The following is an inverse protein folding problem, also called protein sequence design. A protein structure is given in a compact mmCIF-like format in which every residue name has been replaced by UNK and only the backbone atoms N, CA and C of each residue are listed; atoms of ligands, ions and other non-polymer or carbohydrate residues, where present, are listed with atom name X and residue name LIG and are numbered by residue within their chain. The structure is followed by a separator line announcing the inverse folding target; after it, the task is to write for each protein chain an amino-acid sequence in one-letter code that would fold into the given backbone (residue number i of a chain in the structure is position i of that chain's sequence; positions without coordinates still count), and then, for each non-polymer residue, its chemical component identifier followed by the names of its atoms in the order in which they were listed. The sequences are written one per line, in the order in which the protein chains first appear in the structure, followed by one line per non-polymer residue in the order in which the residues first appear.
data_IF_706113374959
#
_entry.id   IF_706113374959
#
_cell.length_a   1.000
_cell.length_b   1.000
_cell.length_c   1.000
_cell.angle_alpha   90.00
_cell.angle_beta   90.00
_cell.angle_gamma   90.00
#
_symmetry.space_group_name_H-M   'P 1'
#
loop_
_entity.id
_entity.type
_entity.pdbx_description
1 polymer ?
#
# COMPACT_ATOMS: atom_id res chain seq x y z
N UNK A 1 17.76 6.17 -5.19
CA UNK A 1 17.83 6.13 -3.78
C UNK A 1 16.92 5.43 -3.00
N UNK A 2 17.32 3.98 -2.51
CA UNK A 2 16.85 3.51 -1.80
C UNK A 2 16.74 3.90 -0.55
N UNK A 3 16.10 3.63 0.63
CA UNK A 3 15.52 4.16 2.19
C UNK A 3 14.84 2.86 3.12
N UNK A 4 15.75 2.58 4.14
CA UNK A 4 14.89 1.11 4.83
C UNK A 4 14.35 1.68 5.79
N UNK A 5 13.09 1.05 6.14
CA UNK A 5 12.07 1.17 7.36
C UNK A 5 12.31 -0.05 8.13
N UNK A 6 11.99 0.10 9.20
CA UNK A 6 11.39 -0.83 10.04
C UNK A 6 10.32 -0.95 10.69
N UNK A 7 9.84 -1.80 10.72
CA UNK A 7 8.19 -2.25 11.24
C UNK A 7 7.81 -3.24 11.82
N UNK A 8 6.99 -3.00 13.04
CA UNK A 8 6.39 -4.00 13.77
C UNK A 8 4.81 -4.41 13.03
N UNK A 9 4.83 -5.87 12.70
CA UNK A 9 3.58 -6.18 11.76
C UNK A 9 2.61 -6.95 12.84
N UNK A 10 1.33 -6.57 13.08
CA UNK A 10 0.62 -7.71 13.96
C UNK A 10 0.86 -8.95 13.18
N UNK A 11 0.32 -10.32 13.63
CA UNK A 11 0.71 -11.35 13.17
C UNK A 11 -0.09 -11.81 12.21
N UNK A 12 -1.79 -11.67 11.99
CA UNK A 12 -2.41 -11.57 11.22
C UNK A 12 -1.55 -11.21 9.78
N UNK A 13 -1.24 -9.87 9.83
CA UNK A 13 -0.60 -8.73 8.16
C UNK A 13 0.58 -9.61 7.98
N UNK A 14 1.77 -10.26 9.00
CA UNK A 14 2.65 -10.88 8.87
C UNK A 14 2.55 -12.22 8.40
N UNK A 15 1.24 -12.75 8.49
CA UNK A 15 1.06 -14.74 8.08
C UNK A 15 0.36 -14.07 6.84
N UNK A 16 0.06 -13.30 6.35
CA UNK A 16 -0.84 -12.92 5.07
C UNK A 16 0.04 -12.05 4.47
N UNK A 17 1.22 -11.35 4.51
CA UNK A 17 2.62 -11.01 3.59
C UNK A 17 3.33 -11.88 3.79
N UNK A 18 3.74 -13.33 4.46
CA UNK A 18 4.30 -14.61 4.26
C UNK A 18 3.91 -15.07 3.00
N UNK A 19 2.47 -15.73 2.98
CA UNK A 19 1.53 -16.18 2.28
C UNK A 19 1.73 -15.62 1.24
N UNK A 20 1.38 -14.42 0.73
CA UNK A 20 1.34 -13.68 -0.80
C UNK A 20 2.52 -13.85 -1.49
N UNK A 21 3.74 -13.45 -0.54
CA UNK A 21 5.22 -13.50 -0.71
C UNK A 21 5.60 -15.12 -1.66
N UNK A 22 5.09 -15.59 -0.65
CA UNK A 22 5.28 -17.42 -1.39
C UNK A 22 4.54 -17.59 -2.40
N UNK A 23 3.16 -17.34 -2.49
CA UNK A 23 2.17 -17.70 -3.77
C UNK A 23 2.65 -16.90 -5.09
N UNK A 24 3.40 -15.72 -4.78
CA UNK A 24 3.85 -14.83 -5.87
C UNK A 24 5.22 -15.31 -6.38
N UNK A 25 6.01 -16.00 -5.61
CA UNK A 25 7.60 -16.39 -5.69
C UNK A 25 8.39 -15.26 -5.32
N UNK A 26 7.92 -14.56 -4.68
CA UNK A 26 8.79 -13.35 -3.92
C UNK A 26 9.68 -13.25 -2.68
N UNK A 27 10.21 -12.24 -2.39
CA UNK A 27 10.69 -12.09 -1.15
C UNK A 27 9.81 -11.61 -0.01
N UNK A 28 9.67 -11.64 0.88
CA UNK A 28 8.50 -10.77 1.99
C UNK A 28 8.70 -9.56 1.66
N UNK A 29 10.08 -9.15 1.89
CA UNK A 29 10.67 -7.72 1.75
C UNK A 29 10.08 -6.70 0.16
N UNK A 30 10.25 -7.60 -0.88
CA UNK A 30 9.59 -7.54 -1.93
C UNK A 30 8.93 -7.27 -1.98
N UNK A 31 7.59 -8.19 -1.95
CA UNK A 31 6.16 -8.60 -1.48
C UNK A 31 5.99 -7.57 -0.87
N UNK A 32 6.57 -6.75 0.42
CA UNK A 32 5.90 -5.87 1.35
C UNK A 32 6.22 -4.80 0.77
N UNK A 33 7.02 -4.22 -0.04
CA UNK A 33 7.53 -2.71 -0.81
C UNK A 33 6.49 -3.03 -2.31
N UNK A 34 5.85 -3.98 -2.70
CA UNK A 34 4.99 -3.82 -3.55
C UNK A 34 2.92 -3.47 -2.87
N UNK A 35 2.95 -3.63 -1.61
CA UNK A 35 2.30 -3.51 -1.26
C UNK A 35 1.74 -2.13 -0.73
N UNK A 36 3.16 -1.49 -0.10
CA UNK A 36 3.24 -0.55 0.58
C UNK A 36 2.91 0.45 -0.38
N UNK A 37 3.81 0.24 -1.67
CA UNK A 37 3.36 1.01 -2.85
C UNK A 37 1.99 0.98 -3.54
N UNK A 38 1.29 -0.20 -3.76
CA UNK A 38 -0.02 -0.02 -4.39
C UNK A 38 -1.16 0.60 -2.86
N UNK A 39 -0.79 0.39 -1.94
CA UNK A 39 -1.53 0.90 -0.68
C UNK A 39 -1.30 2.72 -0.35
N UNK A 40 -0.29 3.16 -1.40
CA UNK A 40 0.18 4.96 -1.53
C UNK A 40 -0.54 5.14 -3.08
N UNK A 41 -0.77 4.10 -3.81
CA UNK A 41 -1.23 4.96 -4.71
C UNK A 41 -2.71 4.92 -4.43
N UNK A 42 -3.25 3.65 -4.12
CA UNK A 42 -5.19 3.81 -3.89
C UNK A 42 -5.15 5.26 -2.96
N UNK A 43 -4.62 5.11 -1.57
CA UNK A 43 -4.74 6.71 -0.69
C UNK A 43 -4.71 7.84 -1.87
N UNK A 44 -3.73 8.43 -2.88
CA UNK A 44 -3.60 9.37 -3.92
C UNK A 44 -4.73 9.05 -4.21
N UNK A 45 -5.08 8.25 -4.85
CA UNK A 45 -6.30 8.06 -5.90
C UNK A 45 -7.83 8.96 -4.75
N UNK A 46 -7.70 7.76 -3.71
CA UNK A 46 -9.17 8.71 -2.87
C UNK A 46 -9.11 10.28 -2.71
N UNK A 47 -7.43 10.85 -2.00
CA UNK A 47 -7.63 12.15 -2.47
C UNK A 47 -7.92 12.72 -3.28
N UNK A 48 -7.68 12.41 -4.51
CA UNK A 48 -8.24 13.33 -5.61
C UNK A 48 -9.28 13.22 -6.02
N UNK A 49 -10.29 12.18 -5.68
CA UNK A 49 -11.57 12.10 -5.92
C UNK A 49 -12.16 13.29 -5.38
N UNK A 50 -11.85 12.74 -3.32
CA UNK A 50 -12.21 13.97 -2.76
C UNK A 50 -12.18 15.71 -2.92
N UNK A 51 -10.79 15.84 -3.84
CA UNK A 51 -10.42 17.21 -4.22
C UNK A 51 -11.75 17.29 -5.83
N UNK A 52 -11.85 16.71 -6.28
CA UNK A 52 -12.59 17.05 -7.44
C UNK A 52 -13.99 17.37 -6.71
N UNK A 53 -15.01 16.63 -5.92
CA UNK A 53 -16.18 16.25 -5.26
C UNK A 53 -16.24 17.83 -4.99
N UNK A 54 -15.70 18.25 -4.40
CA UNK A 54 -15.37 19.61 -3.50
C UNK A 54 -15.60 21.09 -4.68
N UNK A 55 -15.31 20.85 -5.93
CA UNK A 55 -15.35 21.92 -7.00
C UNK A 55 -16.41 21.61 -7.91
N UNK A 56 -17.56 20.89 -7.88
CA UNK A 56 -18.48 20.30 -8.73
C UNK A 56 -19.60 20.74 -7.95
N UNK A 57 -19.87 21.61 -6.92
CA UNK A 57 -21.53 21.67 -6.01
C UNK A 57 -21.05 23.18 -6.32
N UNK A 58 -20.28 24.27 -7.04
CA UNK A 58 -20.84 25.45 -7.21
C UNK A 58 -21.24 26.12 -8.27
N UNK A 59 -21.92 25.46 -9.29
CA UNK A 59 -22.86 25.83 -10.36
C UNK A 59 -24.14 26.29 -9.92
#
# INVERSE_FOLDING_TARGET
MSKRVSVVLQDNVAADLEKLATDERRSQSQMGAILIEEALQARKALQKTETTSLVEDDE
#
